data_IF_237477652607
#
_entry.id   IF_237477652607
#
_cell.length_a   1.000
_cell.length_b   1.000
_cell.length_c   1.000
_cell.angle_alpha   90.00
_cell.angle_beta   90.00
_cell.angle_gamma   90.00
#
_symmetry.space_group_name_H-M   'P 1'
#
loop_
_entity.id
_entity.type
_entity.pdbx_description
1 polymer ?
#
# COMPACT_ATOMS: atom_id res chain seq x y z
N UNK A 1 8.25 44.19 10.43
CA UNK A 1 7.36 42.78 10.75
C UNK A 1 6.35 42.73 9.39
N UNK A 2 6.63 41.75 8.21
CA UNK A 2 6.17 41.77 7.34
C UNK A 2 5.00 40.68 7.27
N UNK A 3 3.93 41.05 7.35
CA UNK A 3 2.83 40.12 6.88
C UNK A 3 2.83 39.33 5.75
N UNK A 4 3.20 38.18 6.11
CA UNK A 4 2.83 37.35 4.43
C UNK A 4 1.81 37.30 4.34
N UNK A 5 1.25 37.54 3.06
CA UNK A 5 -0.09 37.59 2.44
C UNK A 5 -0.18 36.38 2.11
N UNK A 6 -0.65 34.76 2.37
CA UNK A 6 -0.54 34.00 1.83
C UNK A 6 -1.32 34.00 0.98
N UNK A 7 -0.68 34.09 -0.76
CA UNK A 7 -1.39 33.80 -1.89
C UNK A 7 -2.44 32.32 -1.94
N UNK A 8 -3.51 32.91 -1.60
CA UNK A 8 -4.68 31.81 -1.82
C UNK A 8 -4.86 31.69 -3.33
N UNK A 9 -4.83 30.73 -3.93
CA UNK A 9 -4.99 30.32 -5.61
C UNK A 9 -6.36 29.71 -5.82
N UNK A 10 -7.25 30.50 -6.03
CA UNK A 10 -8.36 30.12 -6.42
C UNK A 10 -8.99 28.62 -6.83
N UNK A 11 -9.93 27.92 -6.44
CA UNK A 11 -9.98 26.82 -6.78
C UNK A 11 -11.05 26.61 -7.84
N UNK A 12 -11.17 26.24 -9.23
CA UNK A 12 -11.89 26.36 -10.29
C UNK A 12 -12.87 24.76 -9.95
N UNK A 13 -14.31 25.12 -9.82
CA UNK A 13 -15.45 24.16 -10.41
C UNK A 13 -15.74 24.10 -11.33
N UNK A 14 -16.72 22.93 -11.88
CA UNK A 14 -17.05 22.23 -12.75
C UNK A 14 -18.28 23.40 -13.33
N UNK A 15 -18.27 23.98 -12.74
CA UNK A 15 -19.28 25.13 -13.87
C UNK A 15 -18.74 26.05 -14.31
N UNK A 16 -17.13 25.99 -13.97
CA UNK A 16 -16.16 26.92 -14.89
C UNK A 16 -15.79 28.23 -13.87
N UNK A 17 -16.51 28.42 -12.50
CA UNK A 17 -16.36 29.41 -11.84
C UNK A 17 -15.16 28.86 -10.92
N UNK A 18 -14.58 30.35 -10.31
CA UNK A 18 -13.27 30.18 -9.39
C UNK A 18 -13.96 30.31 -8.34
N UNK A 19 -13.46 29.68 -6.90
CA UNK A 19 -13.76 29.95 -5.70
C UNK A 19 -12.75 30.09 -4.79
N UNK A 20 -12.82 30.79 -3.44
CA UNK A 20 -12.09 31.11 -2.47
C UNK A 20 -11.59 29.91 -2.07
N UNK A 21 -12.03 28.80 -1.27
CA UNK A 21 -12.11 27.77 -0.43
C UNK A 21 -12.46 26.68 -1.20
N UNK A 22 -12.23 25.49 -0.95
CA UNK A 22 -12.61 23.87 -1.49
C UNK A 22 -14.06 23.58 -1.09
N UNK A 23 -14.62 23.84 -0.14
CA UNK A 23 -16.20 23.71 0.55
C UNK A 23 -16.92 24.31 -0.50
N UNK A 24 -16.65 25.17 -0.94
CA UNK A 24 -17.48 25.80 -2.08
C UNK A 24 -17.49 25.29 -3.67
N UNK A 25 -16.01 25.31 -3.69
CA UNK A 25 -16.12 24.07 -4.89
C UNK A 25 -16.70 22.92 -4.85
N UNK A 26 -16.41 22.01 -3.69
CA UNK A 26 -17.29 20.92 -4.16
C UNK A 26 -18.89 21.42 -3.73
N UNK A 27 -19.67 22.12 -3.03
CA UNK A 27 -20.92 22.66 -3.23
C UNK A 27 -21.42 23.05 -4.47
N UNK A 28 -20.38 23.62 -5.38
CA UNK A 28 -20.71 23.61 -6.73
C UNK A 28 -21.09 22.66 -7.39
N UNK A 29 -20.00 21.68 -7.57
CA UNK A 29 -20.18 20.74 -8.24
C UNK A 29 -20.90 19.40 -7.67
N UNK A 30 -21.08 19.86 -6.58
CA UNK A 30 -22.61 18.53 -6.19
C UNK A 30 -23.90 19.28 -6.73
N UNK A 31 -24.10 21.10 -7.09
CA UNK A 31 -25.31 21.21 -7.56
C UNK A 31 -25.16 21.13 -9.25
N UNK A 32 -24.34 20.80 -10.28
CA UNK A 32 -23.85 20.48 -11.32
C UNK A 32 -24.03 18.98 -11.42
N UNK A 33 -23.80 18.32 -10.91
CA UNK A 33 -23.94 17.04 -10.41
C UNK A 33 -25.04 16.94 -10.34
N UNK A 34 -26.14 17.23 -9.56
CA UNK A 34 -27.68 17.37 -8.76
C UNK A 34 -28.47 17.54 -10.19
N UNK A 35 -28.02 18.68 -10.85
CA UNK A 35 -29.09 19.26 -12.27
C UNK A 35 -28.19 18.14 -13.84
N UNK A 36 -27.12 17.56 -13.65
CA UNK A 36 -27.41 16.82 -14.52
C UNK A 36 -27.81 15.10 -14.42
N UNK A 37 -27.85 14.42 -13.16
CA UNK A 37 -28.65 13.77 -12.74
C UNK A 37 -30.07 13.88 -12.59
N UNK A 38 -30.79 15.15 -12.66
CA UNK A 38 -31.99 15.25 -12.95
C UNK A 38 -32.39 15.28 -14.57
N UNK A 39 -31.51 15.65 -15.45
CA UNK A 39 -31.11 15.96 -17.03
C UNK A 39 -31.24 14.35 -17.25
N UNK A 40 -30.72 13.20 -16.71
CA UNK A 40 -30.27 12.10 -17.57
C UNK A 40 -32.37 11.21 -16.46
N UNK A 41 -32.47 11.74 -15.53
CA UNK A 41 -33.64 11.26 -15.40
C UNK A 41 -33.66 10.45 -13.98
N UNK A 42 -32.14 10.71 -13.46
CA UNK A 42 -32.10 9.52 -12.42
C UNK A 42 -31.87 10.04 -10.99
N UNK A 43 -32.65 11.28 -10.82
CA UNK A 43 -32.93 11.98 -9.53
C UNK A 43 -33.98 11.28 -9.15
N UNK A 44 -35.20 10.67 -9.44
CA UNK A 44 -36.78 9.95 -9.36
C UNK A 44 -35.29 8.79 -8.35
N UNK A 45 -36.13 8.79 -7.38
CA UNK A 45 -35.84 7.41 -6.08
C UNK A 45 -36.01 6.35 -6.96
N UNK A 46 -35.03 5.27 -7.50
CA UNK A 46 -35.91 4.28 -8.32
C UNK A 46 -36.97 3.58 -7.92
N UNK A 47 -37.78 3.42 -8.33
CA UNK A 47 -39.01 2.83 -8.15
C UNK A 47 -38.75 1.49 -7.03
N UNK A 48 -38.92 1.49 -6.13
CA UNK A 48 -38.76 0.55 -4.99
C UNK A 48 -39.49 -0.28 -5.41
N UNK A 49 -39.46 -1.71 -5.75
CA UNK A 49 -41.06 -2.20 -5.75
C UNK A 49 -41.14 -2.09 -4.62
N UNK A 50 -42.77 -1.28 -4.70
CA UNK A 50 -43.39 -1.71 -3.13
C UNK A 50 -43.58 -3.54 -3.02
N UNK A 51 -43.01 -3.55 -1.49
CA UNK A 51 -43.11 -4.99 -1.26
C UNK A 51 -44.33 -5.05 -1.79
N UNK A 52 -44.13 -6.21 -2.20
CA UNK A 52 -45.77 -7.00 -2.48
C UNK A 52 -46.80 -7.32 -1.55
N UNK A 53 -47.82 -6.80 -1.20
CA UNK A 53 -48.84 -6.76 -0.13
C UNK A 53 -48.84 -8.06 0.23
N UNK A 54 -48.58 -9.29 -0.68
CA UNK A 54 -48.70 -10.77 -0.35
C UNK A 54 -46.98 -11.60 -0.57
N UNK A 55 -46.61 -11.22 0.32
CA UNK A 55 -45.33 -12.01 0.58
C UNK A 55 -45.50 -12.79 2.09
N UNK A 56 -47.26 -13.31 1.63
CA UNK A 56 -47.15 -14.39 3.12
C UNK A 56 -45.64 -14.77 3.67
N UNK A 57 -46.08 -15.21 4.97
CA UNK A 57 -44.68 -15.68 5.60
C UNK A 57 -44.20 -17.27 5.06
N UNK A 58 -43.13 -17.26 4.47
CA UNK A 58 -43.13 -18.23 3.56
C UNK A 58 -42.95 -19.60 4.45
N UNK A 59 -43.91 -20.05 5.22
CA UNK A 59 -44.10 -21.36 5.92
C UNK A 59 -42.61 -22.64 4.81
N UNK A 60 -41.93 -22.69 5.77
CA UNK A 60 -41.18 -23.49 5.62
C UNK A 60 -41.51 -24.91 4.97
N UNK A 61 -41.21 -25.54 3.70
CA UNK A 61 -42.04 -26.22 3.50
C UNK A 61 -41.12 -27.82 3.40
N UNK A 62 -40.88 -28.79 4.37
CA UNK A 62 -40.37 -29.70 4.42
C UNK A 62 -39.88 -30.45 3.21
N UNK A 63 -38.71 -30.95 2.35
CA UNK A 63 -38.04 -31.73 2.02
C UNK A 63 -39.48 -32.47 1.07
N UNK A 64 -39.51 -32.54 -0.45
CA UNK A 64 -40.49 -33.34 -0.79
C UNK A 64 -39.50 -33.37 -2.06
N UNK A 65 -38.80 -34.30 -1.65
CA UNK A 65 -38.25 -35.19 -2.86
C UNK A 65 -38.90 -35.09 -4.74
N UNK A 66 -38.55 -34.54 -6.03
CA UNK A 66 -38.67 -35.46 -7.05
C UNK A 66 -38.57 -34.45 -8.41
N UNK A 67 -38.08 -35.13 -9.04
CA UNK A 67 -38.16 -35.41 -10.60
C UNK A 67 -37.61 -33.84 -11.62
N UNK A 68 -36.40 -34.38 -12.52
CA UNK A 68 -36.11 -33.84 -13.78
C UNK A 68 -37.10 -32.54 -14.42
N UNK A 69 -37.42 -31.98 -14.73
CA UNK A 69 -37.96 -31.06 -15.67
C UNK A 69 -36.74 -30.57 -16.73
N UNK A 70 -37.38 -30.72 -17.83
CA UNK A 70 -36.61 -30.16 -19.14
C UNK A 70 -36.48 -28.55 -19.14
N UNK A 71 -35.24 -27.78 -19.82
CA UNK A 71 -35.03 -26.56 -19.95
C UNK A 71 -35.87 -26.16 -21.36
N UNK A 72 -36.25 -25.17 -21.39
CA UNK A 72 -36.34 -24.42 -22.77
C UNK A 72 -35.15 -23.39 -23.15
N UNK A 73 -34.82 -23.35 -24.57
CA UNK A 73 -33.75 -22.78 -24.94
C UNK A 73 -33.98 -21.24 -24.79
N UNK A 74 -33.16 -20.59 -24.20
CA UNK A 74 -33.03 -19.09 -24.18
C UNK A 74 -32.37 -18.34 -25.18
N UNK A 75 -33.16 -17.73 -25.89
CA UNK A 75 -33.07 -16.96 -27.06
C UNK A 75 -32.69 -15.44 -26.69
N UNK A 76 -31.11 -15.17 -26.82
CA UNK A 76 -30.71 -13.61 -26.41
C UNK A 76 -29.98 -13.09 -27.70
N UNK A 77 -30.62 -12.55 -28.29
CA UNK A 77 -30.13 -11.76 -29.26
C UNK A 77 -30.11 -10.28 -28.97
N UNK A 78 -28.96 -9.65 -28.45
CA UNK A 78 -28.69 -8.59 -28.57
C UNK A 78 -27.41 -8.39 -29.86
N UNK A 79 -28.10 -7.50 -30.38
CA UNK A 79 -27.33 -6.63 -31.61
C UNK A 79 -26.24 -6.01 -31.02
N UNK A 80 -25.33 -5.71 -31.15
CA UNK A 80 -24.20 -4.28 -30.72
C UNK A 80 -24.53 -3.66 -32.39
N UNK A 81 -24.38 -2.21 -32.39
CA UNK A 81 -24.10 -1.67 -33.81
C UNK A 81 -22.33 -1.44 -33.57
N UNK A 82 -21.70 -1.52 -35.05
CA UNK A 82 -20.88 -1.04 -35.94
C UNK A 82 -20.64 0.23 -35.76
N UNK A 83 -19.15 0.78 -34.83
CA UNK A 83 -18.48 2.39 -35.12
C UNK A 83 -17.43 2.21 -35.48
N UNK A 84 -17.76 2.57 -37.05
CA UNK A 84 -16.77 2.63 -38.15
C UNK A 84 -15.70 3.95 -38.11
N UNK A 85 -14.49 3.63 -37.81
CA UNK A 85 -13.74 4.53 -38.53
C UNK A 85 -13.70 6.09 -38.57
N UNK A 86 -12.80 6.76 -38.17
CA UNK A 86 -12.21 7.90 -38.63
C UNK A 86 -10.63 8.25 -38.31
N UNK A 87 -10.12 8.06 -39.18
CA UNK A 87 -8.27 8.46 -38.96
C UNK A 87 -8.14 9.88 -39.16
N UNK A 88 -7.35 10.63 -37.97
CA UNK A 88 -6.87 11.87 -38.26
C UNK A 88 -5.80 11.88 -38.03
N UNK A 89 -4.28 12.09 -38.85
CA UNK A 89 -3.06 12.28 -38.69
C UNK A 89 -2.97 13.49 -38.44
N UNK A 90 -2.05 13.74 -37.21
CA UNK A 90 -1.66 15.06 -37.10
C UNK A 90 0.08 14.97 -36.53
N UNK A 91 1.30 14.74 -36.99
CA UNK A 91 2.64 14.71 -36.66
C UNK A 91 3.06 16.33 -36.18
N UNK A 92 3.18 16.49 -35.13
CA UNK A 92 4.02 17.65 -34.59
C UNK A 92 5.12 17.20 -33.62
N UNK A 93 6.24 16.40 -33.68
CA UNK A 93 7.48 15.83 -32.65
C UNK A 93 7.89 17.07 -32.30
N UNK A 94 7.75 18.11 -31.18
CA UNK A 94 8.40 18.75 -30.67
C UNK A 94 9.48 18.40 -29.89
N UNK A 95 10.80 17.90 -29.97
CA UNK A 95 12.13 17.46 -29.30
C UNK A 95 11.61 18.03 -28.01
N UNK A 96 12.15 17.16 -26.91
CA UNK A 96 12.55 18.48 -25.58
C UNK A 96 13.83 18.43 -25.07
N UNK A 97 13.98 19.33 -24.64
CA UNK A 97 15.27 20.04 -23.96
C UNK A 97 16.25 18.88 -23.36
N UNK A 98 17.20 18.79 -23.36
CA UNK A 98 18.16 17.78 -22.69
C UNK A 98 18.56 18.29 -21.28
N UNK A 99 17.65 17.50 -20.45
CA UNK A 99 17.38 17.14 -18.78
C UNK A 99 19.44 17.07 -18.16
N UNK A 100 19.05 17.64 -17.06
CA UNK A 100 20.76 17.92 -16.23
C UNK A 100 21.18 16.81 -16.06
N UNK A 101 22.31 15.94 -16.13
CA UNK A 101 22.19 15.05 -15.47
C UNK A 101 22.87 15.64 -13.80
N UNK A 102 21.99 14.70 -12.97
CA UNK A 102 22.63 15.02 -11.50
C UNK A 102 23.08 13.63 -11.18
N UNK A 103 24.26 14.19 -10.63
CA UNK A 103 24.98 13.36 -10.05
C UNK A 103 25.00 12.22 -9.13
N UNK A 104 24.36 11.09 -9.32
CA UNK A 104 24.04 10.02 -8.92
C UNK A 104 24.93 9.62 -7.66
N UNK A 105 24.30 10.06 -6.11
CA UNK A 105 25.56 9.84 -4.84
C UNK A 105 25.29 7.85 -4.99
N UNK A 106 25.90 7.31 -4.80
CA UNK A 106 25.52 5.86 -4.53
C UNK A 106 25.77 5.23 -2.73
N UNK A 107 24.22 5.19 -2.85
CA UNK A 107 24.45 4.50 -1.36
C UNK A 107 24.33 2.82 -1.49
N UNK A 108 24.90 2.24 -0.51
CA UNK A 108 24.69 0.97 -0.87
C UNK A 108 23.78 -0.11 -0.38
N UNK A 109 23.06 -0.73 -1.37
CA UNK A 109 22.21 -2.14 -0.77
C UNK A 109 22.10 -2.37 0.97
N UNK A 110 20.83 -2.83 1.42
CA UNK A 110 20.37 -3.68 2.37
C UNK A 110 19.30 -5.44 1.87
N UNK A 111 18.95 -4.75 0.28
CA UNK A 111 17.54 -5.55 0.01
C UNK A 111 18.33 -7.17 -0.71
N UNK A 112 19.41 -6.88 -0.69
CA UNK A 112 20.72 -8.41 -1.37
C UNK A 112 19.96 -9.50 -0.62
N UNK A 113 20.65 -9.55 1.28
CA UNK A 113 20.67 -9.91 2.48
C UNK A 113 19.51 -10.47 2.58
N UNK A 114 17.94 -9.85 2.75
CA UNK A 114 16.93 -10.73 2.45
C UNK A 114 16.04 -11.57 1.66
N UNK A 115 16.31 -11.21 0.79
CA UNK A 115 16.54 -12.59 0.14
C UNK A 115 17.18 -13.94 0.04
N UNK A 116 18.60 -13.75 0.26
CA UNK A 116 19.01 -14.88 0.50
C UNK A 116 19.03 -15.63 1.61
N UNK A 117 18.38 -14.75 2.93
CA UNK A 117 18.27 -15.41 4.37
C UNK A 117 16.44 -16.06 3.68
N UNK A 118 15.56 -15.36 3.29
CA UNK A 118 14.67 -16.08 2.90
C UNK A 118 14.62 -17.23 2.01
N UNK A 119 15.12 -17.16 1.25
CA UNK A 119 15.34 -18.82 0.23
C UNK A 119 16.50 -19.73 1.19
N UNK A 120 17.24 -19.48 2.43
CA UNK A 120 17.37 -20.39 3.64
C UNK A 120 16.69 -20.91 4.19
N UNK A 121 15.77 -19.97 5.12
CA UNK A 121 14.60 -20.21 5.64
C UNK A 121 13.73 -21.04 5.13
N UNK A 122 13.46 -20.87 3.52
CA UNK A 122 12.88 -21.94 3.03
C UNK A 122 13.29 -23.32 2.94
N UNK A 123 14.59 -23.70 2.31
CA UNK A 123 14.72 -24.90 2.68
C UNK A 123 14.93 -25.30 4.03
N UNK A 124 14.80 -24.53 4.63
CA UNK A 124 14.95 -25.20 6.31
C UNK A 124 13.40 -25.52 6.32
N UNK A 125 12.71 -24.85 6.72
CA UNK A 125 11.16 -24.91 6.95
C UNK A 125 10.55 -26.41 5.49
N UNK A 126 10.98 -26.52 4.67
CA UNK A 126 10.93 -27.57 3.27
C UNK A 126 11.37 -28.88 4.29
N UNK A 127 12.35 -28.97 5.51
CA UNK A 127 12.72 -30.14 5.71
C UNK A 127 11.91 -30.30 7.33
N UNK A 128 11.05 -29.03 7.55
CA UNK A 128 10.14 -29.56 8.95
C UNK A 128 8.89 -28.73 8.44
N UNK A 129 7.90 -29.62 7.98
CA UNK A 129 6.88 -28.86 7.53
C UNK A 129 5.99 -29.30 9.36
N UNK A 130 6.00 -28.60 9.39
CA UNK A 130 4.90 -27.53 10.93
C UNK A 130 3.62 -27.35 9.79
N UNK A 131 2.76 -28.35 10.05
CA UNK A 131 1.23 -27.89 9.55
C UNK A 131 0.29 -26.95 10.41
N UNK A 132 0.94 -26.12 11.02
CA UNK A 132 0.70 -25.67 12.01
C UNK A 132 0.42 -23.89 11.83
N UNK A 133 0.80 -23.57 10.66
CA UNK A 133 1.36 -22.02 10.02
C UNK A 133 0.41 -21.97 9.66
N UNK A 134 -0.45 -22.56 8.96
CA UNK A 134 -2.23 -22.03 8.51
C UNK A 134 -2.51 -21.62 9.64
N UNK A 135 -2.89 -22.36 10.94
CA UNK A 135 -3.69 -21.81 12.35
C UNK A 135 -3.06 -20.34 12.46
N UNK A 136 -1.72 -20.44 12.46
CA UNK A 136 -1.00 -19.04 12.99
C UNK A 136 -1.15 -17.66 11.56
N UNK A 137 -1.62 -17.62 10.53
CA UNK A 137 -1.89 -17.04 9.60
C UNK A 137 -3.36 -16.59 10.02
N UNK A 138 -4.77 -17.69 10.37
CA UNK A 138 -5.72 -17.25 10.36
C UNK A 138 -5.51 -16.43 11.92
N UNK A 139 -4.76 -16.90 12.83
CA UNK A 139 -4.71 -15.90 14.17
C UNK A 139 -4.45 -14.54 14.06
N UNK A 140 -3.15 -14.36 12.47
CA UNK A 140 -2.32 -13.18 12.55
C UNK A 140 -3.41 -12.30 12.02
N UNK A 141 -4.42 -12.87 10.73
CA UNK A 141 -5.32 -11.70 10.40
C UNK A 141 -6.29 -11.24 10.96
N UNK A 142 -6.76 -12.40 11.57
CA UNK A 142 -8.16 -11.85 11.97
C UNK A 142 -8.26 -10.92 12.95
N UNK A 143 -6.98 -10.33 13.79
CA UNK A 143 -7.36 -9.17 13.91
C UNK A 143 -6.94 -8.30 13.72
N UNK A 144 -6.63 -7.71 12.30
CA UNK A 144 -5.90 -6.62 11.53
C UNK A 144 -7.11 -6.35 10.05
N UNK A 145 -7.78 -7.25 9.82
CA UNK A 145 -8.94 -7.31 8.84
C UNK A 145 -9.98 -7.19 9.42
N UNK A 146 -11.25 -6.61 8.29
CA UNK A 146 -12.40 -6.76 8.67
C UNK A 146 -12.96 -7.92 8.30
N UNK A 147 -14.10 -8.35 9.14
CA UNK A 147 -14.65 -9.89 8.77
C UNK A 147 -14.72 -10.01 7.64
N UNK A 148 -15.21 -9.18 6.70
CA UNK A 148 -15.93 -9.61 5.03
C UNK A 148 -14.02 -9.70 4.78
N UNK A 149 -13.51 -9.00 4.54
CA UNK A 149 -12.06 -9.33 4.24
C UNK A 149 -11.46 -10.57 4.38
N UNK A 150 -11.27 -10.73 5.75
CA UNK A 150 -10.86 -12.13 6.55
C UNK A 150 -11.50 -12.94 5.99
N UNK A 151 -12.39 -13.09 5.86
CA UNK A 151 -13.55 -14.48 5.13
C UNK A 151 -13.23 -14.86 4.16
N UNK A 152 -13.11 -13.62 3.23
CA UNK A 152 -12.56 -13.62 1.72
C UNK A 152 -11.52 -14.05 1.47
N UNK A 153 -10.21 -13.43 2.27
CA UNK A 153 -8.82 -13.99 1.89
C UNK A 153 -8.51 -15.73 2.41
N UNK A 154 -9.15 -15.93 3.65
CA UNK A 154 -9.17 -16.85 4.63
C UNK A 154 -9.57 -18.16 3.44
N UNK A 155 -10.64 -17.86 2.81
CA UNK A 155 -11.36 -18.67 1.59
C UNK A 155 -10.57 -19.34 0.46
N UNK A 156 -9.76 -18.11 -0.07
CA UNK A 156 -8.98 -18.34 -0.65
C UNK A 156 -7.36 -19.24 -0.39
N UNK A 157 -6.73 -18.71 0.32
CA UNK A 157 -5.87 -19.22 0.78
C UNK A 157 -5.52 -20.84 1.71
N UNK A 158 -7.12 -21.18 1.95
CA UNK A 158 -7.57 -22.58 2.55
C UNK A 158 -7.72 -23.24 1.26
N UNK A 159 -8.12 -23.10 -0.52
CA UNK A 159 -7.84 -23.33 -1.48
C UNK A 159 -6.32 -23.95 -2.09
N UNK A 160 -5.46 -22.67 -1.80
CA UNK A 160 -4.61 -22.71 -1.84
C UNK A 160 -3.45 -23.42 -1.24
N UNK A 161 -4.03 -23.86 0.24
CA UNK A 161 -3.33 -24.69 1.27
C UNK A 161 -4.00 -26.02 1.23
N UNK A 162 -5.00 -26.24 0.26
CA UNK A 162 -5.62 -27.58 0.27
C UNK A 162 -5.03 -28.43 -1.06
N UNK A 163 -4.25 -27.75 -1.72
CA UNK A 163 -3.98 -27.71 -3.56
C UNK A 163 -5.25 -27.86 -4.72
N UNK A 164 -6.32 -27.13 -3.75
CA UNK A 164 -7.84 -27.31 -4.87
C UNK A 164 -7.81 -26.47 -5.87
N UNK A 165 -6.87 -25.42 -5.87
CA UNK A 165 -7.14 -24.32 -6.99
C UNK A 165 -7.76 -23.31 -6.43
N UNK A 166 -7.89 -22.41 -7.63
CA UNK A 166 -8.93 -21.27 -7.46
C UNK A 166 -9.06 -20.83 -8.80
N UNK A 167 -10.64 -21.09 -8.79
CA UNK A 167 -11.05 -21.25 -10.03
C UNK A 167 -12.04 -19.33 -9.94
N UNK A 168 -12.17 -19.01 -11.31
CA UNK A 168 -13.21 -18.20 -11.63
C UNK A 168 -14.54 -17.90 -12.66
N UNK A 169 -15.45 -17.61 -12.16
CA UNK A 169 -16.57 -17.72 -13.21
C UNK A 169 -16.40 -17.33 -14.93
N UNK A 170 -15.72 -15.85 -14.92
CA UNK A 170 -15.26 -15.49 -15.99
C UNK A 170 -14.06 -16.02 -16.87
N UNK A 171 -13.27 -17.47 -16.12
CA UNK A 171 -12.33 -18.01 -16.84
C UNK A 171 -12.89 -18.93 -17.58
N UNK A 172 -12.51 -19.91 -18.48
CA UNK A 172 -12.99 -20.97 -19.03
C UNK A 172 -12.97 -22.13 -18.01
N UNK A 173 -13.70 -23.25 -17.91
CA UNK A 173 -14.48 -23.82 -16.80
C UNK A 173 -13.17 -25.14 -16.69
N UNK A 174 -12.03 -25.41 -17.39
CA UNK A 174 -10.85 -25.91 -17.47
C UNK A 174 -10.09 -25.43 -16.60
N UNK A 175 -9.99 -23.87 -16.59
CA UNK A 175 -8.70 -23.31 -15.97
C UNK A 175 -9.14 -23.00 -14.71
N UNK A 176 -8.11 -23.08 -13.98
CA UNK A 176 -7.87 -23.56 -12.26
C UNK A 176 -6.66 -23.28 -12.43
N UNK A 177 -6.25 -21.65 -11.32
CA UNK A 177 -5.24 -21.11 -10.85
C UNK A 177 -4.22 -22.18 -9.87
N UNK A 178 -3.24 -22.37 -9.96
CA UNK A 178 -2.34 -23.40 -8.91
C UNK A 178 -3.11 -24.42 -8.44
N UNK A 179 -3.36 -25.24 -9.18
CA UNK A 179 -4.61 -26.83 -8.85
C UNK A 179 -3.43 -28.01 -8.57
N UNK A 180 -3.76 -28.51 -7.69
CA UNK A 180 -2.95 -30.26 -7.33
C UNK A 180 -2.02 -29.43 -6.83
N UNK A 181 -1.35 -28.64 -6.57
CA UNK A 181 0.00 -27.71 -5.58
C UNK A 181 -0.29 -27.49 -4.58
N UNK A 182 0.30 -27.74 -3.42
CA UNK A 182 -0.47 -26.92 -2.13
C UNK A 182 0.57 -26.18 -1.81
N UNK A 183 0.52 -25.00 -1.21
CA UNK A 183 1.55 -24.01 -0.69
C UNK A 183 1.94 -23.80 0.64
N UNK A 184 3.04 -23.81 1.14
CA UNK A 184 3.41 -23.72 2.63
C UNK A 184 4.38 -22.35 2.79
N UNK A 185 4.83 -22.44 4.08
CA UNK A 185 5.92 -21.56 4.06
C UNK A 185 7.07 -21.60 3.31
N UNK A 186 7.29 -22.50 3.05
CA UNK A 186 8.54 -22.99 1.94
C UNK A 186 8.40 -21.79 0.50
N UNK A 187 7.27 -21.83 0.47
CA UNK A 187 6.32 -21.62 -0.90
C UNK A 187 7.18 -20.12 -1.57
N UNK A 188 7.38 -20.21 -2.59
CA UNK A 188 7.80 -18.64 -2.76
C UNK A 188 6.64 -17.62 -3.49
N UNK A 189 5.99 -16.76 -2.42
CA UNK A 189 4.98 -16.35 -2.62
C UNK A 189 4.97 -15.20 -3.23
N UNK A 190 6.48 -14.45 -3.69
CA UNK A 190 6.40 -13.25 -4.49
C UNK A 190 6.07 -13.78 -5.89
N UNK A 191 6.59 -14.91 -6.29
CA UNK A 191 6.47 -15.58 -7.59
C UNK A 191 5.45 -16.64 -7.93
N UNK A 192 4.64 -16.69 -7.00
CA UNK A 192 3.39 -16.81 -7.19
C UNK A 192 2.90 -15.88 -7.55
N UNK A 193 2.78 -14.67 -6.62
CA UNK A 193 1.91 -13.37 -6.66
C UNK A 193 2.50 -13.02 -8.20
N UNK A 194 3.12 -12.87 -9.09
CA UNK A 194 3.85 -12.98 -9.96
C UNK A 194 2.66 -13.64 -11.21
N UNK A 195 3.14 -14.59 -10.93
CA UNK A 195 2.41 -16.07 -11.66
C UNK A 195 0.45 -15.76 -11.22
N UNK A 196 0.16 -15.44 -10.88
CA UNK A 196 -1.25 -14.57 -10.34
C UNK A 196 -1.71 -13.74 -11.47
N UNK A 197 -0.75 -12.76 -11.60
CA UNK A 197 -0.84 -11.08 -12.15
C UNK A 197 -0.66 -11.80 -13.83
N UNK A 198 0.11 -12.83 -14.26
CA UNK A 198 0.44 -13.50 -15.30
C UNK A 198 -1.10 -14.10 -15.74
N UNK A 199 -1.73 -14.78 -14.91
CA UNK A 199 -2.93 -15.21 -14.80
C UNK A 199 -4.38 -14.79 -15.71
N UNK A 200 -3.84 -13.75 -14.39
CA UNK A 200 -5.32 -12.59 -15.05
C UNK A 200 -5.19 -11.94 -16.18
N UNK A 201 -3.91 -11.81 -16.47
CA UNK A 201 -3.53 -11.01 -17.82
C UNK A 201 -4.01 -12.15 -19.08
N UNK A 202 -3.85 -13.30 -19.20
CA UNK A 202 -3.84 -14.68 -19.94
C UNK A 202 -5.83 -15.28 -20.05
N UNK A 203 -6.17 -15.11 -18.88
CA UNK A 203 -8.11 -15.60 -18.50
C UNK A 203 -9.18 -14.50 -18.86
N UNK A 204 -8.47 -13.13 -18.07
CA UNK A 204 -9.00 -12.06 -17.61
C UNK A 204 -9.39 -11.87 -16.66
N UNK A 205 -9.16 -10.37 -16.24
CA UNK A 205 -8.58 -9.92 -14.81
C UNK A 205 -9.88 -9.81 -14.00
N UNK A 206 -9.41 -10.34 -12.71
CA UNK A 206 -10.63 -10.49 -11.50
C UNK A 206 -11.63 -8.81 -11.52
N UNK A 207 -12.93 -8.82 -11.62
CA UNK A 207 -13.57 -7.97 -11.43
C UNK A 207 -13.70 -6.96 -10.07
N UNK A 208 -13.48 -8.32 -9.00
CA UNK A 208 -13.21 -7.87 -7.69
C UNK A 208 -11.74 -7.14 -7.54
N UNK A 209 -11.36 -6.30 -8.32
CA UNK A 209 -10.25 -6.14 -8.33
C UNK A 209 -8.83 -6.70 -7.46
N UNK A 210 -8.51 -7.59 -7.82
CA UNK A 210 -7.35 -8.47 -7.05
C UNK A 210 -8.03 -9.46 -5.63
N UNK A 211 -9.19 -9.65 -5.66
CA UNK A 211 -9.52 -10.00 -4.24
C UNK A 211 -9.70 -11.44 -4.41
N UNK A 212 -9.93 -11.90 -5.76
CA UNK A 212 -9.83 -13.65 -6.47
C UNK A 212 -7.96 -13.98 -5.90
N UNK A 213 -7.00 -13.46 -6.35
CA UNK A 213 -5.76 -13.99 -6.04
C UNK A 213 -5.15 -12.93 -5.49
N UNK A 214 -4.70 -11.91 -5.79
CA UNK A 214 -3.40 -11.28 -5.64
C UNK A 214 -3.28 -10.91 -4.69
N UNK A 215 -4.67 -10.04 -3.86
CA UNK A 215 -4.59 -9.95 -2.52
C UNK A 215 -4.23 -11.01 -1.44
N UNK A 216 -4.85 -12.10 -1.66
CA UNK A 216 -4.67 -13.49 -0.86
C UNK A 216 -3.39 -13.58 -1.05
N UNK A 217 -2.61 -13.82 -2.21
CA UNK A 217 -1.43 -14.22 -2.20
C UNK A 217 -0.56 -12.89 -1.63
N UNK A 218 -0.65 -11.64 -1.57
CA UNK A 218 -0.35 -10.72 -1.08
C UNK A 218 -0.69 -10.90 0.60
N UNK A 219 -1.59 -11.24 1.00
CA UNK A 219 -1.57 -11.62 2.72
C UNK A 219 -0.65 -12.73 3.19
N UNK A 220 -0.30 -13.50 1.82
CA UNK A 220 0.59 -14.82 2.13
C UNK A 220 2.12 -14.16 2.55
N UNK A 221 2.38 -13.22 1.15
CA UNK A 221 3.50 -13.25 1.40
C UNK A 221 3.82 -11.70 2.95
N UNK A 222 2.98 -11.24 3.28
CA UNK A 222 3.47 -10.25 4.45
C UNK A 222 3.45 -11.01 5.34
N UNK A 223 2.78 -12.49 5.69
CA UNK A 223 2.32 -13.16 6.66
C UNK A 223 3.96 -14.16 6.50
N UNK A 224 4.26 -14.70 5.31
CA UNK A 224 5.71 -15.39 5.40
C UNK A 224 6.67 -14.82 6.23
N UNK A 225 7.36 -13.08 5.98
CA UNK A 225 7.89 -12.49 6.42
C UNK A 225 7.72 -12.14 7.66
N UNK A 226 6.76 -11.70 8.41
CA UNK A 226 6.40 -11.78 9.88
C UNK A 226 6.80 -13.35 10.92
N UNK A 227 6.64 -14.42 9.82
CA UNK A 227 6.61 -15.79 10.58
C UNK A 227 7.94 -15.44 10.60
N UNK A 228 8.97 -15.37 9.56
CA UNK A 228 10.31 -15.71 9.37
C UNK A 228 11.05 -14.79 10.64
N UNK A 229 10.37 -13.50 10.45
CA UNK A 229 11.22 -12.60 11.68
C UNK A 229 10.63 -13.09 13.18
N UNK A 230 9.90 -13.67 13.24
CA UNK A 230 9.58 -14.38 14.63
C UNK A 230 10.19 -15.71 15.08
N UNK A 231 10.79 -16.12 13.56
CA UNK A 231 11.49 -17.84 14.37
C UNK A 231 12.89 -16.65 14.08
N UNK A 232 13.68 -16.06 13.40
CA UNK A 232 14.74 -15.85 12.97
C UNK A 232 15.32 -14.65 14.49
N UNK A 233 14.64 -14.30 15.68
CA UNK A 233 14.60 -13.50 16.22
C UNK A 233 14.80 -12.01 15.98
N UNK A 234 13.69 -11.11 16.45
CA UNK A 234 13.25 -9.72 16.28
C UNK A 234 14.54 -8.84 15.82
N UNK A 235 15.77 -9.25 15.41
CA UNK A 235 17.22 -9.07 15.14
C UNK A 235 17.27 -8.01 13.56
N UNK A 236 16.09 -8.27 13.04
CA UNK A 236 16.25 -8.40 11.00
C UNK A 236 14.66 -7.80 10.84
N UNK A 237 14.33 -6.97 11.28
CA UNK A 237 13.05 -5.98 10.82
C UNK A 237 13.30 -5.15 10.12
N UNK A 238 13.28 -5.29 8.71
CA UNK A 238 13.77 -3.98 7.39
C UNK A 238 13.30 -2.61 8.08
N UNK A 239 14.33 -2.17 8.17
CA UNK A 239 13.60 -0.43 8.23
C UNK A 239 13.34 0.24 6.86
N UNK A 240 11.97 0.70 7.76
CA UNK A 240 11.25 1.16 6.33
C UNK A 240 12.54 2.10 6.24
N UNK A 241 13.11 2.15 4.24
CA UNK A 241 13.02 3.13 3.27
C UNK A 241 12.71 4.64 3.72
N UNK A 242 11.82 4.83 4.26
CA UNK A 242 10.92 5.88 5.05
C UNK A 242 10.19 6.07 5.71
N UNK A 243 10.92 7.33 6.97
CA UNK A 243 10.11 7.42 8.22
C UNK A 243 8.73 7.60 8.52
N UNK A 244 8.24 6.67 9.44
CA UNK A 244 6.92 6.66 9.91
C UNK A 244 6.71 8.45 9.98
N UNK A 245 5.60 8.95 9.66
CA UNK A 245 5.59 10.11 9.50
C UNK A 245 6.05 10.87 8.27
N UNK A 246 6.34 9.95 7.42
CA UNK A 246 6.55 11.16 6.69
C UNK A 246 5.53 11.28 5.01
N UNK A 247 5.28 12.47 5.07
CA UNK A 247 4.67 13.36 3.99
C UNK A 247 4.86 13.26 2.50
N UNK A 248 3.45 12.77 1.65
CA UNK A 248 3.42 12.11 0.55
C UNK A 248 2.11 13.22 -0.14
N UNK A 249 2.35 13.29 -1.71
CA UNK A 249 1.03 13.43 -2.38
C UNK A 249 0.98 12.59 -3.57
N UNK A 250 -0.49 12.05 -3.34
CA UNK A 250 -1.04 11.29 -4.68
C UNK A 250 -1.99 12.07 -5.09
N UNK A 251 -1.68 11.68 -6.63
CA UNK A 251 -2.50 12.32 -7.77
C UNK A 251 -3.88 11.22 -7.84
N UNK A 252 -4.64 11.57 -7.76
CA UNK A 252 -6.56 10.60 -7.75
C UNK A 252 -6.92 11.96 -8.76
N UNK A 253 -6.53 11.56 -10.57
CA UNK A 253 -7.53 11.75 -11.08
C UNK A 253 -8.79 11.09 -11.10
N UNK A 254 -10.04 12.04 -11.32
CA UNK A 254 -10.28 13.40 -11.37
C UNK A 254 -10.26 14.32 -10.05
N UNK A 255 -10.20 13.77 -9.15
CA UNK A 255 -10.61 14.01 -7.23
C UNK A 255 -9.19 14.86 -6.94
N UNK A 256 -8.47 15.20 -7.51
CA UNK A 256 -7.35 16.07 -7.62
C UNK A 256 -5.88 15.67 -6.71
N UNK A 257 -5.03 16.56 -5.63
CA UNK A 257 -4.25 15.73 -4.92
C UNK A 257 -4.39 15.63 -3.64
N UNK A 258 -4.25 14.60 -3.07
CA UNK A 258 -4.12 14.22 -1.53
C UNK A 258 -2.95 14.41 -0.98
N UNK A 259 -2.93 14.62 0.71
CA UNK A 259 -1.93 14.87 0.75
C UNK A 259 -1.65 13.89 2.09
N UNK A 260 -1.37 12.57 1.72
CA UNK A 260 -0.98 11.35 2.99
C UNK A 260 0.19 11.62 3.57
N UNK A 261 -0.13 10.92 5.21
CA UNK A 261 1.39 10.36 6.18
C UNK A 261 1.46 8.59 6.34
N UNK A 262 2.43 8.81 6.00
CA UNK A 262 2.93 7.23 6.17
C UNK A 262 2.35 7.01 7.60
N UNK A 263 1.31 5.94 7.85
CA UNK A 263 1.37 5.59 9.58
C UNK A 263 2.10 4.85 10.05
N UNK A 264 2.18 3.63 9.34
CA UNK A 264 2.69 2.57 9.77
C UNK A 264 3.55 1.61 8.65
N UNK A 265 4.69 1.12 8.79
CA UNK A 265 5.15 0.35 7.93
C UNK A 265 5.37 -1.53 8.38
N UNK A 266 4.65 -2.53 7.72
CA UNK A 266 5.06 -4.01 7.64
C UNK A 266 5.57 -4.59 7.40
N UNK A 267 6.99 -3.72 7.11
CA UNK A 267 8.00 -4.86 6.39
C UNK A 267 7.49 -5.39 5.00
N UNK A 268 6.35 -4.81 4.37
CA UNK A 268 6.34 -4.48 2.85
C UNK A 268 5.50 -3.42 2.58
N UNK A 269 4.42 -2.91 3.56
CA UNK A 269 3.67 -2.49 2.47
C UNK A 269 3.03 -1.07 3.89
N UNK A 270 3.67 0.34 3.15
CA UNK A 270 3.15 1.85 3.58
C UNK A 270 1.71 1.87 3.98
N UNK A 271 1.40 1.89 5.19
CA UNK A 271 -0.15 2.03 5.56
C UNK A 271 -0.18 3.69 5.18
N UNK A 272 -0.62 4.10 4.17
CA UNK A 272 -0.79 6.02 4.15
C UNK A 272 -2.17 6.48 4.63
N UNK A 273 -2.35 7.38 5.68
CA UNK A 273 -3.91 7.61 6.12
C UNK A 273 -3.54 9.30 5.08
N UNK A 274 -4.67 9.61 5.04
CA UNK A 274 -5.01 10.83 4.21
C UNK A 274 -6.20 11.73 5.04
N UNK A 275 -5.83 12.72 5.84
CA UNK A 275 -6.23 13.34 7.07
C UNK A 275 -7.26 14.18 6.21
N UNK A 276 -7.21 14.69 5.37
CA UNK A 276 -8.46 14.92 4.18
C UNK A 276 -9.75 14.67 4.49
N UNK A 277 -9.82 13.40 4.54
CA UNK A 277 -11.05 12.36 3.85
C UNK A 277 -11.04 11.06 5.00
N UNK A 278 -9.85 10.70 5.74
CA UNK A 278 -9.80 10.12 7.24
C UNK A 278 -9.33 8.46 6.12
N UNK A 279 -9.28 8.50 5.05
CA UNK A 279 -9.44 7.29 4.25
C UNK A 279 -7.61 6.97 4.68
N UNK A 280 -7.43 5.48 4.43
CA UNK A 280 -5.81 4.28 4.64
C UNK A 280 -5.91 3.44 2.88
N UNK A 281 -4.46 3.97 3.11
CA UNK A 281 -4.15 2.81 1.51
C UNK A 281 -3.28 2.25 1.84
N UNK A 282 -3.10 1.27 1.78
CA UNK A 282 -1.68 0.20 1.52
C UNK A 282 -0.95 0.47 0.14
N UNK A 283 -0.37 1.40 0.36
CA UNK A 283 1.25 1.86 -0.98
C UNK A 283 1.98 0.63 -0.51
N UNK A 284 3.09 0.05 -1.86
CA UNK A 284 4.52 -0.39 -1.75
C UNK A 284 5.32 0.63 -2.23
N UNK A 285 6.48 0.69 -1.73
CA UNK A 285 7.70 0.44 -1.31
C UNK A 285 8.22 1.46 -2.85
N UNK A 286 8.04 0.69 -4.33
CA UNK A 286 8.34 1.15 -5.37
C UNK A 286 7.51 2.62 -5.78
N UNK A 287 5.91 2.23 -5.18
CA UNK A 287 4.73 2.87 -5.51
C UNK A 287 5.46 4.59 -4.73
N UNK A 288 5.93 4.12 -3.54
CA UNK A 288 6.28 5.71 -2.68
C UNK A 288 7.26 6.23 -3.06
N UNK A 289 8.39 5.29 -4.03
CA UNK A 289 9.63 6.26 -4.51
C UNK A 289 8.73 6.76 -5.62
N UNK A 290 8.17 6.66 -6.33
CA UNK A 290 7.48 7.13 -7.68
C UNK A 290 6.67 8.67 -6.68
N UNK A 291 6.02 8.54 -5.79
CA UNK A 291 5.36 9.22 -4.96
C UNK A 291 6.43 10.45 -4.80
N UNK A 292 7.07 10.19 -4.22
CA UNK A 292 8.19 10.98 -3.47
C UNK A 292 9.37 11.34 -4.40
N UNK A 293 8.93 10.84 -5.62
CA UNK A 293 9.82 11.94 -6.79
C UNK A 293 11.76 11.24 -6.63
N UNK A 294 11.67 10.01 -5.69
CA UNK A 294 13.02 9.56 -5.51
C UNK A 294 13.34 8.41 -6.44
N UNK A 295 14.88 8.50 -7.03
CA UNK A 295 14.55 7.26 -7.29
C UNK A 295 15.27 6.44 -6.68
N UNK A 296 14.30 4.90 -7.29
CA UNK A 296 14.78 3.75 -6.10
C UNK A 296 16.23 3.72 -6.08
N UNK A 297 17.04 3.18 -4.87
CA UNK A 297 18.33 2.45 -4.69
C UNK A 297 18.31 1.19 -5.93
N UNK A 298 19.72 2.08 -7.15
CA UNK A 298 20.10 0.92 -8.19
C UNK A 298 20.28 -0.24 -7.54
N UNK A 299 19.28 -1.59 -7.74
CA UNK A 299 19.49 -3.02 -7.95
C UNK A 299 20.47 -3.76 -8.82
N UNK A 300 21.31 -2.80 -9.86
CA UNK A 300 21.79 -3.56 -10.60
C UNK A 300 22.51 -4.54 -9.82
N UNK A 301 22.21 -5.98 -10.14
CA UNK A 301 22.76 -7.62 -9.65
C UNK A 301 24.22 -6.88 -9.71
N UNK A 302 24.83 -7.70 -8.84
CA UNK A 302 26.37 -7.89 -8.81
C UNK A 302 26.58 -8.69 -10.20
N UNK A 303 26.89 -7.73 -11.28
CA UNK A 303 27.53 -8.50 -12.31
C UNK A 303 28.68 -9.80 -12.09
N UNK A 304 28.37 -11.00 -12.31
CA UNK A 304 29.12 -12.42 -12.35
C UNK A 304 30.75 -11.88 -13.41
N UNK A 305 31.36 -10.90 -13.08
CA UNK A 305 32.36 -10.68 -13.58
C UNK A 305 33.55 -11.23 -13.42
N UNK A 306 33.20 -12.17 -14.46
CA UNK A 306 34.84 -12.51 -15.24
C UNK A 306 36.23 -12.22 -15.16
N UNK A 307 36.99 -12.78 -14.08
CA UNK A 307 38.27 -12.58 -14.40
C UNK A 307 39.02 -11.93 -16.01
N UNK A 308 39.68 -10.94 -16.14
CA UNK A 308 40.98 -10.73 -16.79
C UNK A 308 41.72 -8.74 -16.63
N UNK A 309 42.33 -8.84 -16.60
CA UNK A 309 42.90 -7.65 -16.57
C UNK A 309 42.68 -6.43 -15.85
N UNK A 310 43.45 -5.86 -15.18
CA UNK A 310 44.42 -5.32 -14.67
C UNK A 310 44.48 -3.97 -15.24
N UNK A 311 44.77 -2.91 -13.85
CA UNK A 311 46.04 -2.07 -14.00
C UNK A 311 45.60 -0.67 -14.70
N UNK A 312 44.77 0.10 -14.02
CA UNK A 312 45.35 1.61 -13.85
C UNK A 312 44.72 2.03 -13.12
N UNK A 313 45.00 3.60 -12.38
CA UNK A 313 44.33 4.51 -11.52
C UNK A 313 43.91 4.46 -10.00
N UNK A 314 45.25 4.51 -9.31
CA UNK A 314 44.70 5.52 -7.53
C UNK A 314 45.23 6.41 -7.86
N UNK A 315 44.03 7.58 -7.53
CA UNK A 315 44.26 8.29 -6.79
C UNK A 315 42.44 9.50 -7.31
N UNK A 316 42.33 9.65 -5.39
CA UNK A 316 40.59 10.54 -5.23
C UNK A 316 39.59 9.46 -5.02
N UNK A 317 39.70 8.93 -3.80
CA UNK A 317 38.18 8.89 -3.24
C UNK A 317 39.14 9.06 -1.73
N UNK A 318 38.82 10.23 -1.29
CA UNK A 318 38.68 10.60 0.66
C UNK A 318 37.75 11.56 0.18
N UNK A 319 36.36 11.08 0.73
CA UNK A 319 35.37 12.03 1.22
C UNK A 319 34.68 10.95 1.71
N UNK A 320 33.88 11.46 2.96
CA UNK A 320 33.09 11.39 3.71
C UNK A 320 32.48 9.85 3.95
N UNK A 321 32.88 8.38 4.38
CA UNK A 321 32.29 7.98 5.70
C UNK A 321 31.96 8.47 6.59
N UNK A 322 30.69 9.21 6.71
CA UNK A 322 30.27 9.74 7.83
C UNK A 322 29.70 8.69 9.13
N UNK A 323 30.62 8.44 9.78
CA UNK A 323 30.55 7.48 10.97
C UNK A 323 29.35 8.27 11.61
N UNK A 324 28.15 7.08 11.76
CA UNK A 324 26.82 7.18 12.67
C UNK A 324 27.43 8.00 13.67
N UNK A 325 27.04 8.98 14.18
CA UNK A 325 26.91 10.19 15.21
C UNK A 325 26.64 9.61 16.52
N UNK A 326 27.65 8.97 17.43
CA UNK A 326 27.05 8.45 18.77
C UNK A 326 26.17 9.03 19.29
N UNK A 327 25.06 9.55 19.82
CA UNK A 327 24.22 9.65 20.52
C UNK A 327 24.80 10.45 21.46
N UNK A 328 24.46 12.36 21.48
CA UNK A 328 24.88 12.59 22.77
C UNK A 328 24.27 13.19 23.69
N UNK A 329 22.51 12.50 24.09
CA UNK A 329 21.82 12.24 24.88
C UNK A 329 21.08 10.73 24.74
N UNK A 330 21.35 10.14 26.04
CA UNK A 330 21.08 8.80 26.35
C UNK A 330 19.50 8.76 25.75
N UNK A 331 18.59 7.56 25.56
CA UNK A 331 17.51 6.80 25.94
C UNK A 331 16.94 6.22 27.48
N UNK A 332 16.41 7.54 27.88
CA UNK A 332 15.68 7.80 28.89
C UNK A 332 16.13 9.06 29.83
N UNK A 333 16.84 9.52 29.05
CA UNK A 333 17.07 11.73 29.21
C UNK A 333 15.92 11.96 29.27
N UNK A 334 15.65 13.11 30.47
CA UNK A 334 14.15 13.53 30.73
C UNK A 334 14.94 15.23 30.82
N UNK A 335 14.09 15.98 30.28
CA UNK A 335 13.92 17.11 30.17
C UNK A 335 13.10 18.35 30.31
N UNK A 336 13.15 19.45 30.20
CA UNK A 336 12.07 20.43 30.57
C UNK A 336 11.72 21.35 29.08
N UNK A 337 10.84 21.41 28.53
CA UNK A 337 10.54 22.21 27.64
C UNK A 337 9.51 23.66 27.62
N UNK A 338 10.09 25.03 27.60
CA UNK A 338 8.77 25.85 27.84
C UNK A 338 8.30 26.00 26.85
N UNK A 339 6.90 26.04 26.64
CA UNK A 339 6.11 26.48 25.63
C UNK A 339 4.89 27.68 26.15
N UNK A 340 5.61 28.47 24.84
CA UNK A 340 4.95 30.25 25.04
C UNK A 340 3.55 29.91 24.79
N UNK A 341 2.94 30.73 26.42
CA UNK A 341 1.35 30.59 26.70
C UNK A 341 1.09 29.32 27.33
N UNK A 342 1.62 28.11 27.20
CA UNK A 342 1.14 26.94 27.94
C UNK A 342 2.16 26.08 28.96
N UNK A 343 3.04 27.34 29.61
CA UNK A 343 3.68 26.47 30.40
C UNK A 343 4.88 25.09 30.41
N UNK A 344 5.44 24.66 31.24
CA UNK A 344 6.57 23.94 31.19
C UNK A 344 6.47 22.76 30.89
N UNK A 345 6.60 21.80 30.04
CA UNK A 345 6.41 20.39 30.19
C UNK A 345 7.57 19.74 30.16
N UNK A 346 7.20 18.26 30.68
CA UNK A 346 8.53 17.45 31.00
C UNK A 346 8.46 16.76 29.86
N UNK A 347 9.70 16.34 29.57
CA UNK A 347 9.59 15.22 28.39
C UNK A 347 10.82 13.95 28.53
N UNK A 348 10.66 13.31 27.82
CA UNK A 348 11.40 11.95 28.08
C UNK A 348 11.80 11.57 26.48
N UNK A 349 13.33 11.15 26.20
CA UNK A 349 14.09 10.39 25.25
C UNK A 349 13.48 9.57 25.09
N UNK A 350 12.74 8.87 23.99
CA UNK A 350 12.06 7.51 23.68
C UNK A 350 13.11 6.50 22.75
N UNK A 351 13.88 7.59 21.96
CA UNK A 351 14.71 6.63 21.11
C UNK A 351 15.49 7.80 19.93
N UNK A 352 16.22 7.50 19.27
CA UNK A 352 17.48 8.15 18.44
C UNK A 352 17.48 7.09 16.93
N UNK A 353 17.33 7.85 16.10
CA UNK A 353 17.53 7.36 14.47
C UNK A 353 18.67 7.98 13.57
N UNK A 354 19.33 8.29 14.48
CA UNK A 354 20.90 8.90 13.76
C UNK A 354 20.85 10.42 13.44
N UNK A 355 19.49 11.20 13.53
CA UNK A 355 19.54 12.31 13.34
C UNK A 355 18.86 13.40 14.17
N UNK A 356 17.39 12.74 14.66
CA UNK A 356 16.10 13.13 15.73
C UNK A 356 16.29 11.93 16.74
N UNK A 357 15.92 12.97 18.02
CA UNK A 357 15.73 12.44 19.13
C UNK A 357 13.89 12.22 19.05
N UNK A 358 13.33 11.18 18.86
CA UNK A 358 12.27 10.62 19.93
C UNK A 358 11.95 11.09 20.56
N UNK A 359 10.98 12.36 21.40
CA UNK A 359 10.64 12.10 23.10
C UNK A 359 9.25 12.27 22.64
N UNK A 360 8.69 11.82 24.26
CA UNK A 360 7.57 11.55 24.62
C UNK A 360 7.15 12.94 25.73
N UNK A 361 6.06 13.48 25.41
CA UNK A 361 5.32 14.29 27.01
C UNK A 361 4.66 13.48 27.83
N UNK A 362 5.21 12.72 28.96
CA UNK A 362 4.28 11.71 29.18
C UNK A 362 2.43 12.18 30.16
N UNK A 363 2.25 13.22 30.50
CA UNK A 363 1.38 14.09 30.75
C UNK A 363 -0.08 14.02 29.97
N UNK A 364 0.71 14.25 28.52
CA UNK A 364 -0.22 14.65 27.59
C UNK A 364 -0.40 13.11 26.51
N UNK A 365 0.60 12.48 26.51
CA UNK A 365 0.92 11.63 25.35
C UNK A 365 1.52 12.04 24.41
N UNK A 366 1.83 13.71 23.58
CA UNK A 366 1.94 13.90 22.80
C UNK A 366 3.44 13.42 22.38
N UNK A 367 3.83 13.27 21.38
CA UNK A 367 5.25 13.08 21.04
C UNK A 367 6.00 14.14 19.75
N UNK A 368 6.98 14.01 19.66
CA UNK A 368 7.86 15.49 19.11
C UNK A 368 8.95 14.75 18.70
N UNK A 369 9.96 15.30 17.54
CA UNK A 369 10.85 14.95 16.64
C UNK A 369 11.98 16.24 17.04
N UNK A 370 12.82 15.89 18.19
CA UNK A 370 13.97 17.18 18.39
C UNK A 370 15.04 16.52 18.06
N UNK A 371 15.87 17.86 17.33
CA UNK A 371 17.38 17.66 16.73
C UNK A 371 18.50 17.91 18.20
N UNK A 372 19.66 17.28 17.89
CA UNK A 372 20.64 17.64 18.97
C UNK A 372 20.87 19.45 19.10
N UNK A 373 20.66 20.36 18.41
CA UNK A 373 20.50 21.54 18.28
C UNK A 373 19.61 21.69 19.76
N UNK A 374 18.39 21.92 19.43
CA UNK A 374 17.67 21.65 20.37
C UNK A 374 17.28 21.55 21.37
N UNK A 375 17.42 20.00 21.67
CA UNK A 375 17.91 19.77 23.15
C UNK A 375 19.12 20.33 23.38
N UNK A 376 19.68 20.88 23.38
CA UNK A 376 21.19 21.91 23.83
C UNK A 376 20.35 22.94 24.60
N UNK A 377 19.42 23.37 24.28
CA UNK A 377 18.86 24.45 24.43
C UNK A 377 17.22 24.43 25.26
N UNK A 378 17.51 22.87 25.69
CA UNK A 378 16.60 22.23 26.66
C UNK A 378 16.96 22.04 28.41
N UNK A 379 16.17 22.40 29.32
CA UNK A 379 16.48 22.32 30.50
C UNK A 379 16.77 20.69 30.48
N UNK A 380 18.33 19.99 30.58
CA UNK A 380 17.83 18.66 30.91
C UNK A 380 17.57 18.70 32.77
N UNK A 381 17.15 17.48 32.87
CA UNK A 381 16.48 17.58 34.46
C UNK A 381 17.37 16.27 34.90
N UNK A 382 17.40 14.75 34.21
CA UNK A 382 18.60 13.62 34.51
C UNK A 382 18.48 13.05 33.12
N UNK A 383 20.01 12.24 32.89
CA UNK A 383 20.56 11.94 31.91
C UNK A 383 20.22 10.49 32.36
N UNK A 384 19.79 9.42 31.43
CA UNK A 384 18.86 8.38 31.45
C UNK A 384 20.23 7.57 31.27
#
# INVERSE_FOLDING_TARGET
>A
MATEQSETHPFQAKDGLFYETYLQVREANVQVNNIRLAELGLNKPPPWKKPSPNSHPRQSKKARKSTVKTEPPRRSTRQVPVISDASVDNDVISKPPPKKKQKKVQTKKVKDDWESVAAEIRREHAKNVDNTWFQQFERYWKSRLSDGAYKQILRQVRKLYNAEGISYIQWPADVCFHKDQSVDMSTDFEALHQLAHEYERKYGRDLGNGWLLRIPIRKLCAFQRYYFEKELGASLQPQPAFPIGTMLHKSFPPHGTFVGRIKSFDGVLYRIHYPEDGDEEDIYEDELFTLLGVSPPDHSSPDTETQQSAESSKQNEEANTVEPLKPRYTVGTTFAKVFPGHGTFMGQIESFDGVHYHVVYPRDGDQEDLTEAELDELKILSKG
#
